data_IF_360625724916
#
_entry.id   IF_360625724916
#
_cell.length_a   1.000
_cell.length_b   1.000
_cell.length_c   1.000
_cell.angle_alpha   90.00
_cell.angle_beta   90.00
_cell.angle_gamma   90.00
#
_symmetry.space_group_name_H-M   'P 1'
#
loop_
_entity.id
_entity.type
_entity.pdbx_description
1 polymer ?
#
# COMPACT_ATOMS: atom_id res chain seq x y z
N UNK A 1 -20.14 -43.17 37.15
CA UNK A 1 -19.41 -43.37 35.71
C UNK A 1 -20.89 -43.28 34.76
N UNK A 2 -19.87 -41.83 33.84
CA UNK A 2 -21.11 -41.08 32.53
C UNK A 2 -19.89 -40.68 31.82
N UNK A 3 -20.63 -40.89 30.65
CA UNK A 3 -19.34 -41.27 29.47
C UNK A 3 -18.75 -39.72 28.58
N UNK A 4 -18.31 -40.00 27.90
CA UNK A 4 -17.27 -39.12 27.05
C UNK A 4 -18.10 -38.38 25.99
N UNK A 5 -18.05 -37.92 25.65
CA UNK A 5 -18.27 -36.69 24.33
C UNK A 5 -17.91 -35.10 24.83
N UNK A 6 -17.17 -34.48 24.10
CA UNK A 6 -16.17 -34.45 23.20
C UNK A 6 -16.63 -33.12 22.41
N UNK A 7 -14.68 -32.58 22.24
CA UNK A 7 -14.31 -31.51 21.59
C UNK A 7 -14.80 -30.25 21.05
N UNK A 8 -14.36 -29.06 22.16
CA UNK A 8 -13.82 -27.40 21.83
C UNK A 8 -12.98 -27.29 21.13
N UNK A 9 -12.90 -26.66 20.18
CA UNK A 9 -11.78 -25.98 19.28
C UNK A 9 -11.47 -25.16 20.19
N UNK A 10 -10.49 -24.44 20.96
CA UNK A 10 -9.96 -23.41 21.43
C UNK A 10 -9.48 -22.73 20.08
N UNK A 11 -9.69 -21.67 19.86
CA UNK A 11 -8.84 -20.69 18.68
C UNK A 11 -8.30 -19.81 19.36
N UNK A 12 -6.75 -20.45 19.46
CA UNK A 12 -6.01 -19.85 19.95
C UNK A 12 -5.89 -18.56 19.69
N UNK A 13 -6.17 -17.25 20.24
CA UNK A 13 -5.62 -16.06 19.93
C UNK A 13 -4.17 -15.76 20.17
N UNK A 14 -3.27 -16.05 18.97
CA UNK A 14 -1.74 -15.91 19.18
C UNK A 14 -1.93 -14.65 19.08
N UNK A 15 -1.64 -14.42 20.47
CA UNK A 15 -1.38 -12.61 20.72
C UNK A 15 0.55 -12.85 20.73
N UNK A 16 1.02 -12.48 19.58
CA UNK A 16 3.09 -12.39 19.24
C UNK A 16 2.56 -11.21 20.63
N UNK A 17 3.05 -11.36 21.63
CA UNK A 17 3.76 -10.60 22.54
C UNK A 17 5.61 -11.27 23.03
N UNK A 18 5.89 -11.30 22.19
CA UNK A 18 7.63 -11.60 22.23
C UNK A 18 8.07 -11.36 23.34
N UNK A 19 8.68 -11.93 24.31
CA UNK A 19 9.04 -11.29 25.93
C UNK A 19 10.48 -10.40 25.45
N UNK A 20 10.90 -9.65 26.21
CA UNK A 20 12.01 -8.69 25.84
C UNK A 20 13.16 -9.41 26.57
N UNK A 21 13.18 -10.86 26.40
CA UNK A 21 14.07 -11.25 27.36
C UNK A 21 14.90 -12.16 26.04
N UNK A 22 14.37 -12.11 25.12
CA UNK A 22 14.91 -13.22 24.28
C UNK A 22 15.31 -12.36 22.67
N UNK A 23 16.13 -12.71 21.90
CA UNK A 23 16.45 -12.02 20.60
C UNK A 23 15.29 -11.67 19.55
N UNK A 24 13.81 -12.03 20.03
CA UNK A 24 12.52 -11.35 19.00
C UNK A 24 12.16 -9.91 18.76
N UNK A 25 12.38 -9.02 19.91
CA UNK A 25 11.89 -8.02 20.43
C UNK A 25 12.69 -7.06 20.93
N UNK A 26 13.35 -6.37 19.59
CA UNK A 26 14.34 -5.23 19.89
C UNK A 26 13.91 -3.82 19.92
N UNK A 27 13.88 -3.14 20.71
CA UNK A 27 13.75 -1.50 20.37
C UNK A 27 14.94 -0.96 19.75
N UNK A 28 15.34 -0.63 18.73
CA UNK A 28 16.45 -0.31 17.81
C UNK A 28 15.82 1.24 17.25
N UNK A 29 17.27 2.51 18.27
CA UNK A 29 17.41 3.88 18.38
C UNK A 29 16.31 4.56 19.38
N UNK A 30 16.40 5.87 19.05
CA UNK A 30 15.56 6.90 19.87
C UNK A 30 14.36 7.00 19.57
N UNK A 31 13.62 7.82 19.58
CA UNK A 31 11.86 8.10 19.34
C UNK A 31 12.82 8.85 17.25
N UNK A 32 12.10 8.18 16.49
CA UNK A 32 12.27 8.54 15.24
C UNK A 32 11.17 9.32 15.00
N UNK A 33 11.20 10.90 14.93
CA UNK A 33 10.37 11.76 14.63
C UNK A 33 10.05 11.57 12.85
N UNK A 34 8.86 12.30 12.39
CA UNK A 34 8.16 11.68 10.90
C UNK A 34 9.56 13.47 10.30
N UNK A 35 9.84 13.02 9.29
CA UNK A 35 10.40 14.19 9.05
C UNK A 35 9.66 15.72 8.48
N UNK A 36 9.50 17.04 8.95
CA UNK A 36 8.86 17.93 9.06
C UNK A 36 8.22 18.20 7.43
N UNK A 37 9.36 17.55 6.16
CA UNK A 37 8.76 17.80 4.77
C UNK A 37 7.82 16.35 4.18
N UNK A 38 7.29 15.86 5.31
CA UNK A 38 6.46 14.67 5.01
C UNK A 38 5.03 14.84 6.28
N UNK A 39 5.01 16.34 6.39
CA UNK A 39 4.14 16.92 7.25
C UNK A 39 3.02 17.78 6.41
N UNK A 40 1.82 18.31 6.82
CA UNK A 40 1.70 19.68 6.13
C UNK A 40 1.97 21.08 6.68
N UNK A 41 2.54 21.97 6.27
CA UNK A 41 3.19 22.75 5.79
C UNK A 41 2.76 23.74 5.53
N UNK A 42 1.28 23.55 5.32
CA UNK A 42 0.34 25.05 4.73
C UNK A 42 0.94 25.56 2.90
N UNK A 43 1.83 24.91 2.89
CA UNK A 43 2.04 24.98 1.26
C UNK A 43 0.81 24.64 -0.06
N UNK A 44 0.78 25.18 -1.04
CA UNK A 44 0.04 24.77 -2.16
C UNK A 44 -0.30 23.16 -1.89
N UNK A 45 -1.68 22.99 -2.26
CA UNK A 45 -1.43 21.53 -2.72
C UNK A 45 -2.33 20.98 -3.74
N UNK A 46 -1.54 19.64 -4.23
CA UNK A 46 -1.92 19.16 -5.29
C UNK A 46 -3.59 18.67 -5.40
N UNK A 47 -3.70 18.09 -6.70
CA UNK A 47 -5.26 17.47 -6.89
C UNK A 47 -4.73 15.89 -6.78
N UNK A 48 -6.18 15.15 -6.14
CA UNK A 48 -6.09 13.96 -5.58
C UNK A 48 -7.41 13.27 -6.21
N UNK A 49 -7.02 12.10 -7.32
CA UNK A 49 -8.12 11.51 -7.95
C UNK A 49 -8.10 10.20 -7.66
N UNK A 50 -9.08 9.58 -7.88
CA UNK A 50 -9.70 8.18 -7.39
C UNK A 50 -9.87 7.56 -8.79
N UNK A 51 -9.99 6.25 -8.86
CA UNK A 51 -10.10 5.73 -9.67
C UNK A 51 -10.48 4.13 -9.68
N UNK A 52 -11.03 3.53 -10.31
CA UNK A 52 -11.38 1.85 -10.13
C UNK A 52 -11.33 1.49 -11.36
N UNK A 53 -10.20 0.19 -11.75
CA UNK A 53 -9.97 -0.80 -12.75
C UNK A 53 -10.60 -2.01 -12.67
N UNK A 54 -12.08 -2.16 -12.78
CA UNK A 54 -12.45 -3.74 -13.17
C UNK A 54 -11.30 -5.17 -13.19
N UNK A 55 -10.93 -5.72 -12.43
CA UNK A 55 -10.12 -6.92 -12.85
C UNK A 55 -10.21 -7.71 -14.59
N UNK A 56 -11.78 -7.68 -14.80
CA UNK A 56 -11.92 -8.18 -15.58
C UNK A 56 -11.59 -7.20 -16.97
N UNK A 57 -11.18 -6.08 -16.67
CA UNK A 57 -11.15 -5.22 -17.77
C UNK A 57 -9.08 -4.93 -18.21
N UNK A 58 -8.78 -5.51 -16.86
CA UNK A 58 -7.19 -5.74 -16.73
C UNK A 58 -6.77 -6.94 -18.26
N UNK A 59 -5.86 -6.75 -18.92
CA UNK A 59 -5.27 -7.40 -19.98
C UNK A 59 -4.23 -8.42 -18.88
N UNK A 60 -4.06 -8.09 -17.93
CA UNK A 60 -2.95 -9.27 -17.17
C UNK A 60 -3.51 -9.88 -16.00
N UNK A 61 -4.51 -9.30 -15.07
CA UNK A 61 -4.82 -9.64 -14.02
C UNK A 61 -6.80 -9.83 -14.06
N UNK A 62 -6.91 -10.76 -14.47
CA UNK A 62 -8.02 -10.70 -14.78
C UNK A 62 -9.40 -11.38 -13.55
N UNK A 63 -9.18 -11.40 -12.89
CA UNK A 63 -8.92 -12.23 -11.24
C UNK A 63 -10.27 -13.64 -11.81
N UNK A 64 -9.85 -14.36 -13.13
CA UNK A 64 -10.21 -15.21 -13.59
C UNK A 64 -9.15 -16.88 -13.65
N UNK A 65 -7.99 -16.22 -13.02
CA UNK A 65 -6.81 -17.27 -13.18
C UNK A 65 -7.23 -18.98 -12.79
N UNK A 66 -7.07 -19.81 -12.81
CA UNK A 66 -7.08 -21.05 -11.97
C UNK A 66 -6.44 -21.40 -10.95
N UNK A 67 -5.79 -20.25 -10.82
CA UNK A 67 -4.75 -20.90 -9.52
C UNK A 67 -5.42 -20.21 -8.24
N UNK A 68 -6.95 -19.59 -8.45
CA UNK A 68 -7.46 -18.53 -8.11
C UNK A 68 -8.45 -19.62 -6.78
N UNK A 69 -8.79 -19.68 -5.51
CA UNK A 69 -9.83 -20.61 -4.95
C UNK A 69 -11.14 -19.78 -4.28
N UNK A 70 -11.87 -19.28 -5.59
CA UNK A 70 -12.91 -18.51 -5.17
C UNK A 70 -13.71 -18.87 -4.00
N UNK A 71 -14.13 -20.25 -3.81
CA UNK A 71 -14.78 -21.36 -2.93
C UNK A 71 -13.98 -20.90 -1.29
N UNK A 72 -12.93 -20.25 -1.10
CA UNK A 72 -12.28 -20.69 -0.24
C UNK A 72 -11.73 -18.98 0.14
N UNK A 73 -11.48 -18.21 -0.78
CA UNK A 73 -11.92 -16.77 -0.51
C UNK A 73 -12.18 -16.12 -1.48
N UNK A 74 -12.83 -15.46 -1.59
CA UNK A 74 -13.94 -14.49 -2.81
C UNK A 74 -13.13 -13.57 -3.20
N UNK A 75 -12.83 -13.83 -4.78
CA UNK A 75 -11.75 -12.91 -5.65
C UNK A 75 -12.65 -11.13 -5.35
N UNK A 76 -11.17 -10.42 -5.49
CA UNK A 76 -11.82 -8.95 -5.63
C UNK A 76 -12.14 -8.78 -7.13
N UNK A 77 -13.12 -8.00 -7.11
CA UNK A 77 -13.55 -7.89 -8.88
C UNK A 77 -13.13 -6.20 -9.49
N UNK A 78 -12.73 -5.34 -8.22
CA UNK A 78 -11.94 -4.39 -8.68
C UNK A 78 -10.59 -3.77 -8.02
N UNK A 79 -9.89 -2.94 -8.42
CA UNK A 79 -9.22 -2.51 -7.73
C UNK A 79 -9.18 -0.38 -7.62
N UNK A 80 -8.78 -0.08 -6.69
CA UNK A 80 -8.57 1.11 -6.94
C UNK A 80 -7.37 1.93 -6.98
N UNK A 81 -7.02 3.01 -7.69
CA UNK A 81 -6.04 3.55 -8.20
C UNK A 81 -6.26 5.22 -7.58
N UNK A 82 -5.35 5.73 -7.15
CA UNK A 82 -5.02 6.39 -6.65
C UNK A 82 -4.19 7.68 -7.25
N UNK A 83 -4.28 8.57 -7.78
CA UNK A 83 -3.42 9.44 -8.63
C UNK A 83 -3.35 10.47 -7.87
N UNK A 84 -2.28 10.80 -7.62
CA UNK A 84 -1.90 12.77 -6.90
C UNK A 84 -0.82 13.49 -8.11
N UNK A 85 -1.30 14.52 -8.23
CA UNK A 85 -0.56 16.06 -9.36
C UNK A 85 -0.40 17.29 -8.28
N UNK A 86 0.55 16.93 -7.91
CA UNK A 86 1.44 18.43 -7.23
C UNK A 86 0.94 19.29 -7.72
N UNK A 87 0.85 20.46 -6.80
CA UNK A 87 0.61 21.92 -7.73
C UNK A 87 1.46 22.45 -8.33
N UNK A 88 2.83 22.15 -8.26
CA UNK A 88 3.85 22.38 -8.88
C UNK A 88 3.58 22.31 -10.33
N UNK A 89 3.06 21.02 -11.03
CA UNK A 89 3.25 20.58 -11.86
C UNK A 89 2.41 21.74 -12.75
N UNK A 90 2.90 21.87 -14.36
CA UNK A 90 2.32 22.70 -15.42
C UNK A 90 1.60 21.63 -16.21
N UNK A 91 0.26 22.18 -16.67
CA UNK A 91 -0.79 21.01 -17.16
C UNK A 91 -0.45 20.93 -18.77
N UNK A 92 0.10 20.10 -19.81
CA UNK A 92 0.15 20.31 -20.74
C UNK A 92 2.02 19.95 -21.28
N UNK A 93 2.29 19.62 -20.01
CA UNK A 93 4.38 19.58 -19.71
C UNK A 93 4.01 17.41 -19.75
N UNK A 94 5.03 17.29 -19.69
CA UNK A 94 5.97 15.61 -19.81
C UNK A 94 5.80 15.71 -18.22
N UNK A 95 5.44 14.54 -17.84
CA UNK A 95 5.44 14.31 -15.80
C UNK A 95 6.24 12.89 -16.12
N UNK A 96 7.28 12.94 -14.92
CA UNK A 96 7.80 11.83 -14.69
C UNK A 96 6.74 11.14 -13.59
N UNK A 97 6.71 10.15 -13.31
CA UNK A 97 5.59 8.92 -12.68
C UNK A 97 6.38 8.34 -11.94
N UNK A 98 6.21 8.17 -10.43
CA UNK A 98 6.19 7.57 -9.39
C UNK A 98 4.96 6.15 -9.16
N UNK A 99 5.14 5.11 -9.50
CA UNK A 99 4.22 3.79 -9.40
C UNK A 99 4.63 2.93 -7.42
N UNK A 100 3.40 3.46 -6.84
CA UNK A 100 3.63 2.48 -5.33
C UNK A 100 2.74 1.40 -5.50
N UNK A 101 3.30 0.74 -4.80
CA UNK A 101 2.08 -0.52 -4.79
C UNK A 101 1.60 -0.57 -3.22
N UNK A 102 0.78 -1.33 -2.89
CA UNK A 102 0.03 -1.71 -1.37
C UNK A 102 -0.79 0.16 -1.31
N UNK A 103 -1.15 0.43 -2.37
CA UNK A 103 -2.10 2.08 -1.56
C UNK A 103 -3.43 1.58 -1.19
N UNK A 104 -3.45 2.90 -0.78
CA UNK A 104 -2.83 4.38 -0.76
C UNK A 104 -1.99 4.43 0.52
N UNK A 105 -1.80 3.12 1.31
CA UNK A 105 -0.58 3.53 2.52
C UNK A 105 -0.26 4.49 2.83
N UNK A 106 1.10 4.76 2.11
CA UNK A 106 1.82 6.40 2.97
C UNK A 106 1.56 7.51 1.57
N UNK A 107 1.04 7.09 0.96
CA UNK A 107 0.42 8.50 0.41
C UNK A 107 0.29 9.80 0.53
N UNK A 108 -0.27 9.48 1.90
CA UNK A 108 -0.17 11.02 2.96
C UNK A 108 1.15 11.52 2.81
N UNK A 109 1.78 10.92 3.19
CA UNK A 109 3.55 11.43 3.18
C UNK A 109 4.21 11.77 2.15
N UNK A 110 3.95 10.75 0.93
CA UNK A 110 4.12 11.17 -0.55
C UNK A 110 4.03 12.51 -1.18
N UNK A 111 2.84 12.80 -0.75
CA UNK A 111 1.94 14.07 -1.30
C UNK A 111 1.99 15.34 -0.70
N UNK A 112 2.88 14.92 1.12
CA UNK A 112 3.52 16.36 1.89
C UNK A 112 4.80 16.33 1.17
N UNK A 113 5.41 15.39 0.95
CA UNK A 113 6.73 15.54 0.34
C UNK A 113 6.79 16.43 -0.92
N UNK A 114 5.61 15.99 -2.02
CA UNK A 114 5.73 17.10 -3.17
C UNK A 114 4.90 18.20 -2.84
N UNK A 115 4.68 18.35 -2.02
CA UNK A 115 3.87 19.96 -1.89
C UNK A 115 5.35 20.80 -1.28
N UNK A 116 5.79 20.19 -0.41
CA UNK A 116 7.10 20.67 0.40
C UNK A 116 7.91 20.99 -0.91
N UNK A 117 8.71 19.84 -0.98
CA UNK A 117 9.86 19.74 -2.13
C UNK A 117 9.77 20.46 -3.44
N UNK A 118 8.73 20.37 -3.96
CA UNK A 118 9.05 20.88 -5.10
C UNK A 118 8.69 22.05 -5.52
N UNK A 119 8.34 22.78 -4.42
CA UNK A 119 8.55 24.60 -4.27
C UNK A 119 9.67 24.91 -3.35
N UNK A 120 10.64 24.32 -3.02
CA UNK A 120 11.74 24.54 -2.08
C UNK A 120 12.77 25.25 -3.10
N UNK A 121 13.31 25.89 -2.22
CA UNK A 121 14.58 26.54 -2.49
C UNK A 121 15.49 26.19 -2.51
N UNK A 122 15.71 25.34 -0.91
CA UNK A 122 17.02 24.82 -1.18
C UNK A 122 17.09 23.68 -1.97
N UNK A 123 18.39 23.85 -3.37
CA UNK A 123 18.41 22.42 -3.63
C UNK A 123 19.04 21.19 -3.58
N UNK A 124 19.71 21.11 -2.16
CA UNK A 124 19.60 20.31 -1.14
C UNK A 124 18.52 19.13 -0.73
N UNK A 125 16.86 19.64 -0.78
CA UNK A 125 15.76 19.49 -0.50
C UNK A 125 15.23 19.75 -1.47
N UNK A 126 15.33 19.89 -2.94
CA UNK A 126 13.91 20.11 -3.82
C UNK A 126 13.93 18.67 -4.61
N UNK A 127 12.39 18.37 -5.38
CA UNK A 127 12.30 17.57 -6.41
C UNK A 127 11.88 17.95 -7.55
N UNK A 128 11.87 17.69 -8.55
CA UNK A 128 11.16 17.69 -9.59
C UNK A 128 9.86 17.73 -9.17
N UNK A 129 8.45 18.41 -10.07
CA UNK A 129 7.18 17.96 -9.99
C UNK A 129 7.03 16.86 -10.84
N UNK A 130 6.40 15.64 -9.84
CA UNK A 130 6.18 14.28 -10.77
C UNK A 130 4.89 13.96 -10.58
N UNK A 131 4.21 13.30 -11.00
CA UNK A 131 2.71 12.74 -10.76
C UNK A 131 3.04 10.96 -9.68
N UNK A 132 2.25 11.14 -9.00
CA UNK A 132 2.30 9.48 -8.01
C UNK A 132 0.70 8.81 -8.17
N UNK A 133 1.04 7.23 -8.73
CA UNK A 133 0.20 6.40 -8.95
C UNK A 133 0.51 5.45 -7.61
N UNK A 134 -0.80 5.15 -6.70
CA UNK A 134 -0.79 4.38 -5.71
C UNK A 134 -1.82 3.47 -6.12
N UNK A 135 -1.14 2.16 -6.57
CA UNK A 135 -2.28 1.54 -6.74
C UNK A 135 -2.74 0.13 -5.40
N UNK A 136 -3.91 -0.18 -5.38
CA UNK A 136 -4.34 -0.89 -4.33
C UNK A 136 -3.75 -2.30 -3.65
N UNK A 137 -3.63 -2.65 -3.13
CA UNK A 137 -3.14 -3.76 -2.89
C UNK A 137 -3.59 -5.15 -3.60
N UNK A 138 -2.60 -6.00 -3.97
CA UNK A 138 -3.51 -7.19 -4.99
C UNK A 138 -4.26 -8.31 -3.77
N UNK A 139 -4.30 -8.17 -2.49
CA UNK A 139 -4.97 -8.67 -1.56
C UNK A 139 -6.35 -9.96 -2.38
N UNK A 140 -6.79 -10.62 -1.28
CA UNK A 140 -8.10 -11.30 -1.84
C UNK A 140 -7.84 -12.58 -2.92
N UNK A 141 -6.66 -13.11 -3.08
CA UNK A 141 -6.47 -13.76 -3.97
C UNK A 141 -6.34 -15.52 -3.33
N UNK A 142 -6.06 -15.60 -2.17
CA UNK A 142 -6.08 -17.08 -1.44
C UNK A 142 -4.95 -17.38 -1.14
N UNK A 143 -4.45 -18.75 -0.19
CA UNK A 143 -3.56 -19.30 0.28
C UNK A 143 -2.54 -19.90 -0.76
N UNK A 144 -3.20 -20.33 -2.22
CA UNK A 144 -2.41 -20.87 -2.86
C UNK A 144 -2.51 -20.18 -4.40
N UNK A 145 -3.15 -18.81 -3.91
CA UNK A 145 -2.11 -17.94 -4.91
C UNK A 145 -0.81 -17.94 -4.71
N UNK A 146 0.22 -17.85 -5.24
CA UNK A 146 1.54 -17.76 -5.14
C UNK A 146 1.78 -16.31 -4.54
N UNK A 147 0.58 -16.09 -3.91
CA UNK A 147 0.86 -14.46 -2.44
C UNK A 147 0.29 -13.46 -3.02
N UNK A 148 0.17 -13.73 -4.42
CA UNK A 148 0.27 -12.52 -5.43
C UNK A 148 0.52 -12.17 -6.47
N UNK A 149 -0.71 -13.00 -7.64
CA UNK A 149 -0.10 -13.15 -9.42
C UNK A 149 0.57 -11.49 -9.88
N UNK A 150 0.45 -10.43 -9.53
CA UNK A 150 0.77 -9.11 -9.63
C UNK A 150 2.31 -9.04 -9.21
N UNK A 151 2.70 -9.24 -7.80
CA UNK A 151 3.58 -9.57 -7.32
C UNK A 151 4.75 -10.16 -7.83
N UNK A 152 5.03 -11.53 -7.89
CA UNK A 152 5.32 -12.69 -8.58
C UNK A 152 5.74 -12.82 -9.75
N UNK A 153 5.05 -11.57 -10.77
CA UNK A 153 5.67 -11.37 -12.13
C UNK A 153 6.74 -10.60 -12.30
N UNK A 154 7.33 -10.22 -11.26
CA UNK A 154 8.62 -9.41 -11.08
C UNK A 154 9.41 -10.28 -10.21
N UNK A 155 9.40 -11.32 -10.27
CA UNK A 155 10.36 -12.51 -9.58
C UNK A 155 11.71 -13.12 -10.63
#
# INVERSE_FOLDING_TARGET
MSLATGVGCFHGHHSENPSSKGDGHHIVGPSYPIDPDLTDRGNPKGRQFEFKLRLADSKLFRGDDTTLEPTKKAVRTERKIFVYIPAAYRDGTPAPVLVTHDGPSQLKLVRNALDNLTISKNPERSLPPFIVVSIENGGNDGKNSERGLEYDTMS
#
